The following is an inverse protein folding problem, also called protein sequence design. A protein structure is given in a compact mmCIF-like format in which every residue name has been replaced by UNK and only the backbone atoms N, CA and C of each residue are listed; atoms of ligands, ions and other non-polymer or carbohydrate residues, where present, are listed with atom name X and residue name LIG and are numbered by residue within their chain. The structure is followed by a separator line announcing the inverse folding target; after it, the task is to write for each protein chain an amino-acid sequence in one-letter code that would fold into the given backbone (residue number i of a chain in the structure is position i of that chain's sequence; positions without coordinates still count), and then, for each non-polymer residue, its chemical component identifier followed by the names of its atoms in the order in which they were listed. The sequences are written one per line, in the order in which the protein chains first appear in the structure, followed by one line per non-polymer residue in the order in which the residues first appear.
data_IF_335027441089
#
_entry.id   IF_335027441089
#
_cell.length_a   1.000
_cell.length_b   1.000
_cell.length_c   1.000
_cell.angle_alpha   90.00
_cell.angle_beta   90.00
_cell.angle_gamma   90.00
#
_symmetry.space_group_name_H-M   'P 1'
#
loop_
_entity.id
_entity.type
_entity.pdbx_description
1 polymer ?
#
# COMPACT_ATOMS: atom_id res chain seq x y z
N UNK A 1 -37.25 23.70 -50.75
CA UNK A 1 -37.06 22.42 -50.42
C UNK A 1 -36.90 22.91 -49.01
N UNK A 2 -38.04 22.01 -47.75
CA UNK A 2 -37.82 22.29 -46.55
C UNK A 2 -36.71 21.82 -45.86
N UNK A 3 -36.34 22.86 -44.94
CA UNK A 3 -35.77 22.24 -43.72
C UNK A 3 -35.68 21.32 -43.14
N UNK A 4 -35.06 19.93 -42.71
CA UNK A 4 -35.88 18.71 -41.57
C UNK A 4 -34.95 19.39 -39.98
N UNK A 5 -36.29 19.65 -39.75
CA UNK A 5 -35.72 20.20 -38.20
C UNK A 5 -35.59 18.65 -37.32
N UNK A 6 -34.41 18.16 -37.54
CA UNK A 6 -33.72 17.47 -36.71
C UNK A 6 -34.16 17.66 -34.89
N UNK A 7 -35.40 17.01 -34.77
CA UNK A 7 -35.71 16.65 -33.08
C UNK A 7 -34.95 16.24 -32.46
N UNK A 8 -34.24 16.74 -31.93
CA UNK A 8 -33.77 16.55 -30.58
C UNK A 8 -34.13 15.44 -29.80
N UNK A 9 -34.51 13.88 -29.64
CA UNK A 9 -35.46 13.31 -29.24
C UNK A 9 -34.92 13.46 -27.52
N UNK A 10 -34.65 13.61 -26.85
CA UNK A 10 -33.81 13.47 -25.54
C UNK A 10 -34.70 11.59 -25.53
N UNK A 11 -33.67 11.78 -24.21
CA UNK A 11 -34.21 10.09 -24.06
C UNK A 11 -35.07 9.73 -23.08
N UNK A 12 -35.79 8.98 -22.94
CA UNK A 12 -36.83 8.02 -22.23
C UNK A 12 -36.74 8.06 -21.12
N UNK A 13 -37.30 8.22 -19.69
CA UNK A 13 -36.93 8.29 -18.40
C UNK A 13 -36.19 6.71 -18.11
N UNK A 14 -36.89 5.82 -19.26
CA UNK A 14 -36.49 4.65 -18.66
C UNK A 14 -34.75 4.08 -19.24
N UNK A 15 -34.40 4.68 -20.41
CA UNK A 15 -33.28 5.14 -21.25
C UNK A 15 -32.57 6.13 -20.34
N UNK A 16 -32.80 6.78 -19.65
CA UNK A 16 -31.49 7.58 -18.69
C UNK A 16 -31.75 7.17 -17.75
N UNK A 17 -32.63 5.89 -16.99
CA UNK A 17 -31.85 5.47 -15.82
C UNK A 17 -30.88 4.28 -16.22
N UNK A 18 -31.26 3.46 -17.32
CA UNK A 18 -30.19 2.68 -18.22
C UNK A 18 -29.22 3.23 -18.07
N UNK A 19 -28.73 4.15 -18.63
CA UNK A 19 -27.53 5.10 -18.70
C UNK A 19 -26.58 5.22 -18.15
N UNK A 20 -27.73 6.03 -16.54
CA UNK A 20 -26.95 6.35 -15.08
C UNK A 20 -26.43 4.85 -14.47
N UNK A 21 -27.45 3.83 -14.61
CA UNK A 21 -26.98 3.06 -14.01
C UNK A 21 -25.47 1.73 -14.57
N UNK A 22 -25.53 2.13 -15.81
CA UNK A 22 -24.22 1.66 -16.83
C UNK A 22 -22.72 2.80 -16.47
N UNK A 23 -23.55 3.92 -16.41
CA UNK A 23 -21.95 5.05 -16.12
C UNK A 23 -22.11 4.47 -14.29
N UNK A 24 -22.73 4.36 -13.33
CA UNK A 24 -22.37 3.83 -11.87
C UNK A 24 -21.56 2.77 -12.47
N UNK A 25 -21.77 1.88 -12.79
CA UNK A 25 -21.48 0.48 -13.17
C UNK A 25 -19.74 0.59 -13.47
N UNK A 26 -19.44 1.34 -14.54
CA UNK A 26 -18.23 1.81 -14.80
C UNK A 26 -17.32 2.16 -13.79
N UNK A 27 -18.23 3.39 -13.31
CA UNK A 27 -17.46 3.97 -12.43
C UNK A 27 -16.74 3.17 -11.03
N UNK A 28 -17.54 2.42 -10.32
CA UNK A 28 -17.64 1.20 -9.77
C UNK A 28 -16.36 -0.09 -10.22
N UNK A 29 -16.37 -0.25 -11.39
CA UNK A 29 -15.68 -0.95 -11.98
C UNK A 29 -13.99 -0.50 -11.98
N UNK A 30 -14.50 0.52 -12.44
CA UNK A 30 -12.88 1.34 -12.94
C UNK A 30 -12.01 1.63 -11.41
N UNK A 31 -12.51 2.05 -10.57
CA UNK A 31 -12.20 2.00 -9.43
C UNK A 31 -11.90 1.35 -8.42
N UNK A 32 -12.41 -0.28 -8.70
CA UNK A 32 -11.92 -1.15 -8.19
C UNK A 32 -10.98 -1.85 -8.57
N UNK A 33 -10.19 -1.60 -10.02
CA UNK A 33 -9.20 -1.99 -10.80
C UNK A 33 -8.24 -1.28 -10.67
N UNK A 34 -8.44 0.24 -10.04
CA UNK A 34 -7.36 1.25 -10.04
C UNK A 34 -6.85 0.80 -8.89
N UNK A 35 -7.65 0.76 -7.57
CA UNK A 35 -7.44 0.14 -6.60
C UNK A 35 -6.15 -0.90 -6.10
N UNK A 36 -7.23 -2.06 -6.74
CA UNK A 36 -6.15 -3.27 -6.78
C UNK A 36 -5.00 -2.97 -7.36
N UNK A 37 -4.71 -2.00 -8.49
CA UNK A 37 -3.31 -2.09 -9.18
C UNK A 37 -2.73 -1.45 -8.00
N UNK A 38 -2.59 -0.10 -7.47
CA UNK A 38 -2.54 0.01 -6.35
C UNK A 38 -1.84 -0.28 -5.36
N UNK A 39 -2.77 -1.61 -4.90
CA UNK A 39 -2.35 -2.28 -3.42
C UNK A 39 -1.09 -3.38 -4.17
N UNK A 40 -1.29 -3.87 -5.79
CA UNK A 40 -0.50 -4.64 -5.96
C UNK A 40 0.86 -3.99 -6.10
N UNK A 41 0.94 -2.42 -6.41
CA UNK A 41 2.20 -2.22 -6.91
C UNK A 41 2.52 -1.55 -5.69
N UNK A 42 1.95 -1.16 -4.20
CA UNK A 42 2.72 -1.15 -2.57
C UNK A 42 3.10 -2.20 -2.23
N UNK A 43 2.34 -3.70 -2.48
CA UNK A 43 2.49 -5.39 -2.34
C UNK A 43 4.24 -5.75 -2.90
N UNK A 44 4.59 -5.22 -4.21
CA UNK A 44 5.62 -5.37 -4.87
C UNK A 44 6.88 -4.45 -4.25
N UNK A 45 6.44 -3.67 -3.64
CA UNK A 45 7.58 -2.96 -2.93
C UNK A 45 7.84 -2.91 -1.63
N UNK A 46 6.53 -3.14 -0.63
CA UNK A 46 6.72 -2.97 0.43
C UNK A 46 6.23 -4.61 1.19
N UNK A 47 5.91 -5.77 0.05
CA UNK A 47 5.04 -7.05 0.54
C UNK A 47 5.79 -7.90 1.16
N UNK A 48 7.70 -7.67 1.48
CA UNK A 48 8.74 -8.26 1.84
C UNK A 48 8.56 -8.03 3.65
N UNK A 49 8.04 -6.87 3.79
CA UNK A 49 7.94 -6.20 5.05
C UNK A 49 6.40 -6.98 5.90
N UNK A 50 5.78 -7.44 4.78
CA UNK A 50 4.55 -8.46 5.91
C UNK A 50 4.87 -9.80 6.35
N UNK A 51 5.67 -10.41 5.55
CA UNK A 51 5.95 -11.91 5.92
C UNK A 51 7.23 -11.85 7.15
N UNK A 52 6.41 -11.26 8.11
CA UNK A 52 7.22 -11.58 9.64
C UNK A 52 8.08 -12.61 10.02
N UNK A 53 7.40 -14.08 9.63
CA UNK A 53 8.06 -14.80 10.08
C UNK A 53 9.52 -15.34 9.64
N UNK A 54 9.28 -14.92 7.35
CA UNK A 54 10.86 -14.82 7.11
C UNK A 54 11.44 -13.78 7.61
N UNK A 55 11.61 -12.72 7.95
CA UNK A 55 12.18 -11.83 8.50
C UNK A 55 12.59 -11.93 9.68
N UNK A 56 12.10 -12.51 10.83
CA UNK A 56 12.55 -12.56 12.51
C UNK A 56 12.26 -13.84 12.77
N UNK A 57 11.51 -14.96 11.81
CA UNK A 57 11.70 -16.64 12.39
C UNK A 57 12.77 -16.89 12.11
N UNK A 58 12.87 -16.78 10.53
CA UNK A 58 13.75 -17.72 9.57
C UNK A 58 15.19 -17.11 9.56
N UNK A 59 15.83 -17.77 9.26
CA UNK A 59 17.26 -17.40 8.62
C UNK A 59 16.76 -16.31 7.47
N UNK A 60 17.72 -14.67 7.47
CA UNK A 60 17.60 -13.62 6.16
C UNK A 60 18.45 -14.28 5.10
N UNK A 61 17.76 -14.45 4.07
CA UNK A 61 18.13 -14.52 3.05
C UNK A 61 18.42 -13.07 1.99
N UNK A 62 19.39 -13.11 1.06
CA UNK A 62 19.69 -12.35 -0.27
C UNK A 62 18.76 -11.40 -0.64
N UNK A 63 17.41 -11.91 -0.81
CA UNK A 63 16.27 -11.66 -0.99
C UNK A 63 16.03 -10.82 -0.49
N UNK A 64 16.19 -10.33 1.02
CA UNK A 64 15.44 -9.61 1.52
C UNK A 64 16.39 -8.18 1.26
N UNK A 65 17.63 -8.27 1.41
CA UNK A 65 18.42 -7.00 1.55
C UNK A 65 18.51 -6.38 -0.22
N UNK A 66 18.39 -7.22 -0.93
CA UNK A 66 17.96 -6.89 -2.69
C UNK A 66 16.80 -5.86 -2.74
N UNK A 67 15.52 -6.51 -1.63
CA UNK A 67 14.02 -5.91 -1.60
C UNK A 67 14.70 -4.43 -0.86
N UNK A 68 15.37 -4.26 0.15
CA UNK A 68 15.72 -2.94 0.67
C UNK A 68 16.39 -2.19 0.12
N UNK A 69 17.20 -2.72 -0.87
CA UNK A 69 17.41 -1.58 -1.94
C UNK A 69 17.12 -1.12 -3.05
N UNK A 70 16.08 -2.07 -3.52
CA UNK A 70 14.71 -1.86 -4.09
C UNK A 70 14.02 -0.98 -3.83
N UNK A 71 13.64 -1.05 -2.63
CA UNK A 71 13.05 0.07 -2.13
C UNK A 71 13.48 1.51 -1.79
N UNK A 72 14.83 1.90 -1.38
CA UNK A 72 15.09 3.18 -1.47
C UNK A 72 15.39 3.63 -2.74
N UNK A 73 15.30 2.84 -3.65
CA UNK A 73 14.82 3.30 -5.10
C UNK A 73 13.89 3.87 -5.05
N UNK A 74 12.73 3.70 -5.01
CA UNK A 74 11.34 4.19 -4.79
C UNK A 74 10.93 5.71 -4.32
N UNK A 75 11.49 5.44 -3.21
CA UNK A 75 11.55 6.40 -1.54
C UNK A 75 12.83 6.86 -1.41
N UNK A 76 13.95 7.25 -2.02
CA UNK A 76 15.36 7.65 -1.80
C UNK A 76 15.47 8.96 -0.74
N UNK A 77 14.49 9.65 -0.67
CA UNK A 77 14.22 10.60 0.53
C UNK A 77 14.00 10.02 1.75
N UNK A 78 13.28 8.97 1.73
CA UNK A 78 12.37 8.76 2.96
C UNK A 78 13.58 7.68 4.01
N UNK A 79 13.86 6.66 2.57
CA UNK A 79 15.10 5.55 3.15
C UNK A 79 16.33 5.62 2.65
N UNK A 80 17.42 4.80 3.21
CA UNK A 80 18.46 4.43 2.99
C UNK A 80 18.18 2.77 3.44
N UNK A 81 18.80 1.71 2.24
CA UNK A 81 18.52 0.93 1.79
C UNK A 81 19.61 0.07 2.51
N UNK A 82 20.83 0.15 2.20
CA UNK A 82 21.49 -0.55 3.26
C UNK A 82 21.26 -0.36 4.20
N UNK A 83 20.91 0.74 5.54
CA UNK A 83 20.62 0.51 6.39
C UNK A 83 19.36 0.05 6.96
N UNK A 84 18.48 0.09 6.68
CA UNK A 84 17.16 -0.60 6.38
C UNK A 84 17.54 -1.93 6.42
N UNK A 85 18.29 -2.72 5.76
CA UNK A 85 18.31 -4.17 5.95
C UNK A 85 19.57 -4.35 7.23
N UNK A 86 19.96 -3.60 8.00
CA UNK A 86 21.10 -3.90 9.16
C UNK A 86 20.11 -3.13 9.94
N UNK A 87 19.19 -2.28 10.08
CA UNK A 87 18.21 -2.18 11.09
C UNK A 87 17.32 -3.76 11.30
N UNK A 88 17.01 -4.05 10.27
CA UNK A 88 15.79 -5.41 10.23
C UNK A 88 16.73 -6.73 10.75
N UNK A 89 17.74 -7.04 10.44
CA UNK A 89 18.66 -7.63 11.06
C UNK A 89 19.30 -7.41 12.57
N UNK A 90 19.62 -6.25 13.19
CA UNK A 90 19.63 -5.73 14.93
C UNK A 90 18.46 -6.02 15.78
N UNK A 91 16.96 -5.27 14.55
CA UNK A 91 15.81 -5.65 15.51
C UNK A 91 15.39 -7.44 15.48
N UNK A 92 15.79 -8.60 14.77
CA UNK A 92 15.87 -9.63 14.06
C UNK A 92 16.49 -10.17 15.63
N UNK A 93 18.21 -9.37 15.43
CA UNK A 93 18.55 -10.17 17.30
C UNK A 93 17.91 -9.41 18.66
N UNK A 94 17.43 -8.89 18.71
CA UNK A 94 16.74 -8.47 19.62
C UNK A 94 15.25 -9.31 20.46
N UNK A 95 14.33 -9.16 18.79
CA UNK A 95 13.56 -10.28 19.11
C UNK A 95 14.14 -11.79 19.20
N UNK A 96 15.36 -12.01 19.01
CA UNK A 96 15.24 -13.73 19.18
C UNK A 96 15.97 -13.80 21.03
N UNK A 97 16.50 -12.60 21.28
CA UNK A 97 16.83 -12.35 22.62
C UNK A 97 15.44 -12.31 24.02
N UNK A 98 14.45 -11.94 23.38
CA UNK A 98 13.25 -11.88 23.86
C UNK A 98 12.26 -13.30 23.67
N UNK A 99 11.85 -13.81 25.04
CA UNK A 99 11.25 -14.66 25.20
C UNK A 99 9.77 -14.47 25.09
N UNK A 100 9.16 -13.17 25.81
CA UNK A 100 7.89 -12.98 25.73
C UNK A 100 7.31 -12.27 24.66
N UNK A 101 8.24 -11.94 23.73
CA UNK A 101 7.61 -10.78 22.43
C UNK A 101 8.20 -11.64 21.56
N UNK A 102 7.32 -11.85 20.35
CA UNK A 102 6.79 -12.60 19.19
C UNK A 102 6.13 -11.82 18.18
N UNK A 103 6.19 -10.74 17.61
CA UNK A 103 5.65 -10.12 16.50
C UNK A 103 4.88 -11.07 15.78
N UNK A 104 3.66 -11.39 14.90
CA UNK A 104 3.42 -11.79 13.86
C UNK A 104 2.76 -11.03 12.88
N UNK A 105 2.49 -9.67 13.28
CA UNK A 105 1.99 -8.33 11.96
C UNK A 105 2.79 -7.45 11.93
N UNK A 106 2.83 -7.24 11.10
CA UNK A 106 3.56 -5.53 10.64
C UNK A 106 3.53 -4.56 11.78
N UNK A 107 2.28 -4.54 12.00
CA UNK A 107 1.75 -3.76 13.09
C UNK A 107 2.00 -4.03 14.50
N UNK A 108 2.30 -5.32 15.12
CA UNK A 108 3.27 -5.51 16.20
C UNK A 108 4.58 -5.20 16.17
N UNK A 109 5.08 -5.56 14.94
CA UNK A 109 6.87 -5.13 14.52
C UNK A 109 7.02 -3.48 14.69
N UNK A 110 6.01 -2.50 14.16
CA UNK A 110 5.69 -1.43 14.46
C UNK A 110 5.92 -1.23 15.61
N UNK A 111 4.72 -1.57 16.49
CA UNK A 111 4.75 -1.02 17.89
C UNK A 111 5.63 -1.55 18.76
N UNK A 112 6.72 -2.73 18.87
CA UNK A 112 8.03 -3.36 19.09
C UNK A 112 8.78 -2.05 18.72
N UNK A 113 9.34 -1.71 17.32
CA UNK A 113 10.58 -0.77 17.23
C UNK A 113 10.01 0.84 17.61
N UNK A 114 8.66 1.09 17.72
CA UNK A 114 8.15 2.57 18.51
C UNK A 114 8.95 2.47 19.86
N UNK A 115 8.72 1.15 21.04
CA UNK A 115 9.60 1.00 22.20
C UNK A 115 10.51 1.03 22.70
N UNK A 116 11.41 1.20 21.49
CA UNK A 116 13.14 1.56 21.71
C UNK A 116 13.21 3.14 21.57
N UNK A 117 12.03 3.72 21.16
CA UNK A 117 12.51 4.93 20.66
C UNK A 117 12.91 5.61 19.34
N UNK A 118 12.67 6.89 19.05
CA UNK A 118 12.49 7.31 17.70
C UNK A 118 13.78 6.77 16.59
N UNK A 119 14.73 6.93 17.56
CA UNK A 119 16.30 7.31 16.70
C UNK A 119 16.36 5.47 16.56
N UNK A 120 16.07 4.59 16.38
CA UNK A 120 17.05 3.43 17.36
C UNK A 120 16.98 2.53 15.72
N UNK A 121 15.12 2.37 14.89
CA UNK A 121 15.36 1.88 13.87
C UNK A 121 14.18 2.88 12.85
N UNK A 122 14.96 4.06 12.76
CA UNK A 122 14.75 5.09 11.81
C UNK A 122 14.12 4.54 10.56
N UNK A 123 14.85 3.88 9.70
CA UNK A 123 14.25 3.23 8.37
C UNK A 123 13.16 2.48 8.49
N UNK A 124 13.24 1.53 9.23
CA UNK A 124 12.80 0.48 9.15
C UNK A 124 11.14 0.96 10.27
N UNK A 125 11.27 1.71 11.00
CA UNK A 125 10.15 2.41 11.62
C UNK A 125 9.25 2.85 10.50
N UNK A 126 9.89 3.81 9.39
CA UNK A 126 9.68 4.74 8.22
C UNK A 126 8.55 4.05 7.54
N UNK A 127 9.77 2.30 7.22
CA UNK A 127 9.11 1.59 6.12
C UNK A 127 7.34 0.86 6.60
N UNK A 128 7.61 0.39 7.78
CA UNK A 128 6.25 -0.12 8.40
C UNK A 128 5.48 0.56 8.04
N UNK A 129 5.44 2.18 8.93
CA UNK A 129 3.88 3.23 8.98
C UNK A 129 3.96 3.70 7.43
N UNK A 130 4.85 3.59 6.66
CA UNK A 130 4.46 4.12 5.11
C UNK A 130 3.45 2.73 4.59
N UNK A 131 4.16 1.41 4.82
CA UNK A 131 3.37 0.36 4.56
C UNK A 131 1.77 -0.02 4.81
N UNK A 132 2.17 0.68 6.21
CA UNK A 132 0.43 0.52 6.83
C UNK A 132 -0.31 1.45 6.72
N UNK A 133 -0.09 2.81 6.08
CA UNK A 133 -0.80 4.20 6.04
C UNK A 133 -1.24 4.17 4.32
N UNK A 134 -0.52 3.65 3.58
CA UNK A 134 -0.80 3.80 2.12
C UNK A 134 -1.88 3.08 1.85
N UNK A 135 -2.21 1.87 1.92
CA UNK A 135 -3.68 1.31 2.04
C UNK A 135 -4.63 2.17 2.49
N UNK A 136 -4.64 2.81 3.42
CA UNK A 136 -5.60 3.58 3.74
C UNK A 136 -6.05 4.83 3.16
N UNK A 137 -5.03 5.28 2.33
CA UNK A 137 -4.93 6.57 1.68
C UNK A 137 -5.24 5.88 0.46
N UNK A 138 -4.61 4.68 -0.12
CA UNK A 138 -5.68 4.09 -1.47
C UNK A 138 -7.09 3.93 -0.85
N UNK A 139 -7.51 3.84 0.29
CA UNK A 139 -8.96 3.52 0.44
C UNK A 139 -9.68 4.60 0.30
N UNK A 140 -8.92 5.36 0.92
CA UNK A 140 -9.41 6.91 1.37
C UNK A 140 -9.67 7.59 -0.01
N UNK A 141 -8.83 7.45 -0.85
CA UNK A 141 -8.86 8.30 -2.35
C UNK A 141 -9.71 8.80 -3.47
N UNK A 142 -11.22 8.37 -2.52
CA UNK A 142 -12.21 8.36 -3.96
C UNK A 142 -13.09 9.32 -3.57
N UNK A 143 -13.30 10.52 -2.82
CA UNK A 143 -14.12 11.65 -2.00
C UNK A 143 -14.22 12.94 -2.78
N UNK A 144 -12.91 13.11 -4.10
CA UNK A 144 -12.63 14.00 -4.48
C UNK A 144 -12.65 14.15 -6.04
N UNK A 145 -12.95 13.32 -6.60
CA UNK A 145 -13.31 13.90 -8.38
C UNK A 145 -14.43 13.48 -8.81
N UNK A 146 -15.86 13.85 -8.12
CA UNK A 146 -16.91 14.35 -8.86
C UNK A 146 -17.17 15.84 -8.54
N UNK A 147 -17.09 17.14 -8.90
CA UNK A 147 -17.67 18.14 -8.78
C UNK A 147 -17.19 18.96 -10.37
#
# INVERSE_FOLDING_TARGET
MPGKLARDAGLSAEEEIDHLMKSVLDAIQQEIKLRFARLNDLNSKFGFLLDVEKLFNKPLDYDVQISCKSLSRFYNTDFDGPELYAEICDCKMLLRNRKDVRPKTAIEVLTFVISYGEDVFPNLRTALQMLLTIPVSIASSNARSAN
#
